data_IF_064007631951
#
_entry.id   IF_064007631951
#
_cell.length_a   1.000
_cell.length_b   1.000
_cell.length_c   1.000
_cell.angle_alpha   90.00
_cell.angle_beta   90.00
_cell.angle_gamma   90.00
#
_symmetry.space_group_name_H-M   'P 1'
#
loop_
_entity.id
_entity.type
_entity.pdbx_description
1 polymer ?
#
# COMPACT_ATOMS: atom_id res chain seq x y z
N UNK A 1 30.69 -22.31 -3.87
CA UNK A 1 29.96 -20.75 -3.25
C UNK A 1 28.73 -20.50 -4.38
N UNK A 2 27.74 -20.79 -3.35
CA UNK A 2 26.85 -20.27 -4.37
C UNK A 2 26.51 -19.02 -5.34
N UNK A 3 26.61 -18.65 -6.71
CA UNK A 3 25.84 -17.43 -6.70
C UNK A 3 24.66 -16.84 -6.37
N UNK A 4 24.76 -15.84 -5.35
CA UNK A 4 23.74 -14.91 -4.84
C UNK A 4 22.63 -14.81 -6.00
N UNK A 5 21.67 -15.27 -6.34
CA UNK A 5 20.83 -14.36 -7.43
C UNK A 5 20.08 -13.30 -7.09
N UNK A 6 20.68 -12.46 -8.01
CA UNK A 6 20.76 -11.14 -7.74
C UNK A 6 19.02 -10.74 -8.08
N UNK A 7 18.37 -10.56 -6.78
CA UNK A 7 16.92 -10.35 -6.57
C UNK A 7 16.69 -9.10 -7.84
N UNK A 8 15.21 -10.07 -8.08
CA UNK A 8 14.73 -8.61 -9.65
C UNK A 8 14.18 -7.65 -8.75
N UNK A 9 14.68 -6.61 -9.09
CA UNK A 9 14.62 -5.14 -8.67
C UNK A 9 12.80 -4.19 -9.55
N UNK A 10 11.69 -4.22 -8.52
CA UNK A 10 10.65 -3.81 -9.40
C UNK A 10 10.03 -2.47 -8.70
N UNK A 11 9.43 -1.53 -9.64
CA UNK A 11 8.61 -0.21 -8.79
C UNK A 11 7.11 -1.13 -8.84
N UNK A 12 6.82 -0.86 -7.80
CA UNK A 12 5.18 -0.99 -7.70
C UNK A 12 4.50 0.35 -7.15
N UNK A 13 3.42 0.13 -8.12
CA UNK A 13 2.60 1.27 -8.08
C UNK A 13 0.94 0.58 -7.84
N UNK A 14 0.21 1.05 -6.81
CA UNK A 14 -1.19 0.61 -6.56
C UNK A 14 -1.37 1.95 -6.40
N UNK A 15 -2.99 1.96 -6.28
CA UNK A 15 -3.49 3.48 -5.65
C UNK A 15 -2.96 3.82 -4.52
N UNK A 16 -2.54 5.10 -4.31
CA UNK A 16 -2.21 5.60 -3.24
C UNK A 16 -2.79 6.47 -1.73
N UNK A 17 -4.09 6.12 -2.04
CA UNK A 17 -4.88 6.39 -0.90
C UNK A 17 -4.12 5.33 0.42
N UNK A 18 -4.36 5.53 1.96
CA UNK A 18 -3.65 5.19 2.49
C UNK A 18 -4.53 3.82 2.96
N UNK A 19 -5.95 3.40 2.62
CA UNK A 19 -6.69 2.72 2.73
C UNK A 19 -6.40 1.70 1.76
N UNK A 20 -5.72 2.04 0.54
CA UNK A 20 -5.14 1.16 -0.59
C UNK A 20 -4.23 0.12 -0.42
N UNK A 21 -3.25 0.95 0.58
CA UNK A 21 -1.78 0.31 1.08
C UNK A 21 -2.24 -0.54 2.62
N UNK A 22 -2.91 0.19 2.72
CA UNK A 22 -3.36 -1.33 4.01
C UNK A 22 -3.94 -2.36 3.58
N UNK A 23 -4.96 -2.20 2.09
CA UNK A 23 -5.52 -3.37 1.72
C UNK A 23 -4.55 -3.76 1.02
N UNK A 24 -3.27 -3.08 0.45
CA UNK A 24 -2.77 -4.01 -0.56
C UNK A 24 -1.33 -4.60 0.21
N UNK A 25 -1.28 -4.52 1.43
CA UNK A 25 -0.32 -4.83 2.67
C UNK A 25 0.10 -6.51 2.09
N UNK A 26 -0.89 -7.42 2.40
CA UNK A 26 -0.50 -8.79 1.72
C UNK A 26 0.07 -9.41 1.17
N UNK A 27 -0.50 -8.42 -0.24
CA UNK A 27 0.15 -8.20 -1.86
C UNK A 27 1.54 -7.87 -1.84
N UNK A 28 1.66 -7.01 -0.95
CA UNK A 28 3.27 -6.47 -1.09
C UNK A 28 4.33 -7.35 -0.96
N UNK A 29 3.73 -7.90 0.71
CA UNK A 29 4.41 -8.72 1.23
C UNK A 29 4.68 -10.32 0.71
N UNK A 30 3.77 -10.40 0.03
CA UNK A 30 3.76 -11.50 -0.87
C UNK A 30 4.88 -11.26 -2.44
N UNK A 31 4.78 -10.28 -2.69
CA UNK A 31 5.22 -9.62 -3.93
C UNK A 31 7.21 -9.93 -3.11
N UNK A 32 7.18 -9.32 -2.13
CA UNK A 32 8.85 -9.02 -1.53
C UNK A 32 9.75 -10.25 -0.85
N UNK A 33 8.60 -11.48 -1.00
CA UNK A 33 9.29 -13.17 -1.32
C UNK A 33 10.00 -13.28 -2.75
N UNK A 34 10.06 -12.41 -3.37
CA UNK A 34 10.61 -12.95 -4.82
C UNK A 34 10.95 -11.58 -4.99
N UNK A 35 10.73 -10.45 -5.22
CA UNK A 35 11.13 -8.87 -5.66
C UNK A 35 11.85 -8.45 -4.20
N UNK A 36 13.06 -7.44 -4.72
CA UNK A 36 13.30 -6.10 -4.20
C UNK A 36 12.06 -4.96 -4.60
N UNK A 37 11.58 -4.07 -3.73
CA UNK A 37 10.18 -3.42 -4.27
C UNK A 37 10.68 -2.27 -3.53
N UNK A 38 10.32 -1.48 -4.72
CA UNK A 38 10.05 0.37 -4.69
C UNK A 38 9.01 0.89 -5.04
N UNK A 39 8.10 0.66 -3.18
CA UNK A 39 6.24 0.99 -3.57
C UNK A 39 6.46 2.34 -3.49
N UNK A 40 5.92 3.40 -4.18
CA UNK A 40 5.32 4.87 -4.78
C UNK A 40 4.22 4.79 -3.36
N UNK A 41 4.06 5.78 -2.87
CA UNK A 41 3.56 6.33 -1.80
C UNK A 41 3.17 8.33 -1.93
N UNK A 42 1.59 8.59 -1.94
CA UNK A 42 1.64 9.91 -1.88
C UNK A 42 2.61 10.81 -0.74
N UNK A 43 2.87 11.98 -0.85
CA UNK A 43 3.98 12.81 -0.38
C UNK A 43 3.34 12.88 1.25
N UNK A 44 2.02 12.90 1.31
CA UNK A 44 1.03 12.75 2.69
C UNK A 44 1.12 11.63 3.41
N UNK A 45 1.06 10.70 2.72
CA UNK A 45 1.19 9.23 3.48
C UNK A 45 2.21 8.42 3.65
N UNK A 46 3.09 9.03 3.24
CA UNK A 46 4.86 8.34 3.14
C UNK A 46 5.34 7.97 4.44
N UNK A 47 4.51 8.63 5.97
CA UNK A 47 5.41 8.31 6.82
C UNK A 47 4.87 7.10 7.57
N UNK A 48 3.40 7.11 7.46
CA UNK A 48 2.51 5.49 7.79
C UNK A 48 2.73 4.67 6.74
N UNK A 49 3.08 4.60 5.28
CA UNK A 49 3.45 3.96 4.50
C UNK A 49 4.62 3.45 4.51
N UNK A 50 5.57 4.19 5.37
CA UNK A 50 6.87 3.79 5.53
C UNK A 50 7.03 3.27 6.92
N UNK A 51 5.92 3.27 7.98
CA UNK A 51 6.09 2.41 9.01
C UNK A 51 5.37 0.70 8.90
N UNK A 52 4.40 0.75 7.75
CA UNK A 52 4.13 -0.55 7.27
C UNK A 52 4.74 -1.48 6.90
N UNK A 53 6.19 -1.23 6.55
CA UNK A 53 6.76 -2.02 5.76
C UNK A 53 8.21 -1.64 6.41
N UNK A 54 8.66 -1.12 7.94
CA UNK A 54 9.84 -0.84 8.51
C UNK A 54 10.60 -1.82 8.32
N UNK A 55 9.81 -3.19 8.50
CA UNK A 55 10.46 -4.21 9.16
C UNK A 55 10.61 -5.27 7.86
N UNK A 56 10.08 -4.89 6.89
CA UNK A 56 10.04 -5.59 5.80
C UNK A 56 11.70 -5.26 5.20
N UNK A 57 12.41 -5.36 4.82
CA UNK A 57 14.08 -5.15 4.70
C UNK A 57 13.96 -4.95 2.60
N UNK A 58 12.67 -6.03 2.17
CA UNK A 58 12.99 -5.54 0.83
C UNK A 58 11.93 -5.16 0.23
N UNK A 59 11.46 -3.92 1.05
CA UNK A 59 10.43 -3.05 0.70
C UNK A 59 10.79 -1.47 0.86
N UNK A 60 11.25 -0.83 0.08
CA UNK A 60 11.62 0.61 0.39
C UNK A 60 10.46 1.57 -0.21
N UNK A 61 9.85 2.18 0.67
CA UNK A 61 9.01 3.23 0.09
C UNK A 61 9.49 4.24 -0.26
N UNK A 62 8.95 5.08 -1.41
CA UNK A 62 9.57 6.67 -1.55
C UNK A 62 8.22 7.25 -2.03
N UNK A 63 8.73 8.62 -1.64
CA UNK A 63 7.12 10.05 -2.15
C UNK A 63 7.09 10.18 -3.15
N UNK A 64 5.92 9.90 -3.45
CA UNK A 64 5.63 10.66 -4.80
C UNK A 64 5.06 12.12 -4.00
N UNK A 65 6.33 13.01 -5.30
CA UNK A 65 5.37 14.47 -4.58
C UNK A 65 4.01 15.27 -5.31
N UNK A 66 3.05 15.48 -4.99
CA UNK A 66 2.05 15.86 -5.14
C UNK A 66 1.88 17.46 -6.36
N UNK A 67 2.70 18.02 -6.20
CA UNK A 67 3.10 19.20 -6.78
C UNK A 67 3.33 18.58 -8.50
N UNK A 68 3.87 17.34 -8.41
CA UNK A 68 4.14 16.39 -10.23
C UNK A 68 3.19 15.96 -10.27
N UNK A 69 2.11 15.82 -9.77
CA UNK A 69 1.42 14.89 -9.95
C UNK A 69 -0.52 15.53 -9.80
N UNK A 70 -0.75 15.96 -10.57
CA UNK A 70 -2.08 16.46 -10.22
C UNK A 70 -3.40 15.97 -10.63
N UNK A 71 -3.21 14.27 -11.62
CA UNK A 71 -3.66 13.61 -12.07
C UNK A 71 -3.05 12.11 -11.72
N UNK A 72 -4.27 11.07 -11.83
CA UNK A 72 -3.81 9.63 -11.94
C UNK A 72 -2.77 9.34 -13.07
N UNK A 73 -2.63 10.05 -14.48
CA UNK A 73 -2.61 9.78 -15.25
C UNK A 73 -0.70 10.42 -15.63
N UNK A 74 -0.56 11.84 -14.40
CA UNK A 74 0.57 12.37 -13.73
C UNK A 74 1.38 11.07 -13.33
N UNK A 75 0.49 10.54 -12.43
CA UNK A 75 1.45 9.80 -10.97
C UNK A 75 1.70 8.00 -11.88
N UNK A 76 1.23 8.01 -13.32
CA UNK A 76 1.56 6.77 -14.05
C UNK A 76 2.84 7.31 -14.96
N UNK A 77 2.50 7.91 -15.68
CA UNK A 77 3.58 8.82 -16.27
C UNK A 77 5.19 9.25 -15.44
N UNK A 78 4.97 9.55 -14.51
CA UNK A 78 6.14 9.48 -13.05
C UNK A 78 6.90 8.32 -12.97
N UNK A 79 6.16 7.27 -12.53
CA UNK A 79 6.40 6.26 -12.02
C UNK A 79 7.17 5.52 -13.41
N UNK A 80 6.87 5.29 -14.57
CA UNK A 80 6.88 5.06 -15.69
C UNK A 80 8.72 5.56 -16.56
N UNK A 81 8.79 6.93 -15.97
CA UNK A 81 9.74 7.27 -16.38
C UNK A 81 11.09 7.00 -15.13
N UNK A 82 10.18 6.65 -14.08
CA UNK A 82 11.46 6.44 -13.42
C UNK A 82 11.80 4.45 -13.34
N UNK A 83 10.76 4.17 -13.83
CA UNK A 83 11.40 2.90 -14.52
C UNK A 83 12.05 2.50 -15.60
N UNK A 84 11.78 3.79 -16.24
CA UNK A 84 12.98 3.68 -17.68
C UNK A 84 14.29 4.41 -17.23
N UNK A 85 14.62 5.24 -16.22
CA UNK A 85 15.82 5.80 -15.83
C UNK A 85 16.73 4.67 -15.19
N UNK A 86 15.81 4.16 -13.95
CA UNK A 86 16.50 2.99 -13.32
C UNK A 86 16.71 1.62 -14.02
N UNK A 87 15.70 1.85 -15.80
CA UNK A 87 16.12 0.05 -16.05
C UNK A 87 15.67 -1.26 -15.07
N UNK A 88 14.27 -0.40 -14.59
CA UNK A 88 13.47 -1.94 -13.64
C UNK A 88 11.97 -1.92 -14.26
N UNK A 89 11.53 -2.93 -14.28
CA UNK A 89 10.35 -3.54 -14.50
C UNK A 89 9.04 -2.52 -13.13
N UNK A 90 8.29 -1.75 -14.05
CA UNK A 90 6.77 -1.33 -13.12
C UNK A 90 5.71 -1.97 -13.32
N UNK A 91 5.45 -2.30 -11.86
CA UNK A 91 4.26 -2.93 -11.70
C UNK A 91 2.95 -2.11 -11.55
N UNK A 92 1.83 -2.12 -12.08
CA UNK A 92 0.34 -1.39 -11.82
C UNK A 92 -0.06 -2.16 -11.28
N UNK A 93 -1.09 -1.82 -10.33
CA UNK A 93 -2.22 -2.34 -9.25
C UNK A 93 -3.04 -1.56 -9.35
N UNK A 94 -4.36 -1.91 -9.59
CA UNK A 94 -5.82 -1.45 -8.99
C UNK A 94 -6.50 -0.26 -10.06
N UNK A 95 -5.14 -0.45 -11.07
CA UNK A 95 -5.70 0.61 -12.53
C UNK A 95 -6.09 -0.04 -13.94
N UNK A 96 -6.93 -1.24 -13.68
CA UNK A 96 -7.12 -1.79 -14.83
C UNK A 96 -8.84 -1.98 -14.48
N UNK A 97 -9.11 -1.17 -15.68
CA UNK A 97 -11.08 -1.60 -15.69
C UNK A 97 -11.57 -2.55 -15.64
N UNK A 98 -11.18 -3.74 -16.40
CA UNK A 98 -11.74 -4.81 -16.42
C UNK A 98 -11.52 -5.64 -15.35
N UNK A 99 -11.77 -5.61 -14.49
CA UNK A 99 -11.91 -6.62 -13.17
C UNK A 99 -13.28 -7.03 -13.05
N UNK A 100 -13.37 -8.21 -13.53
CA UNK A 100 -14.47 -9.37 -13.34
C UNK A 100 -15.36 -9.43 -11.89
N UNK A 101 -14.06 -8.72 -11.14
CA UNK A 101 -14.69 -8.78 -9.90
C UNK A 101 -15.56 -7.85 -9.05
N UNK A 102 -16.69 -8.10 -8.50
CA UNK A 102 -17.26 -6.96 -8.02
C UNK A 102 -16.89 -6.57 -6.90
N UNK A 103 -15.63 -7.28 -6.45
CA UNK A 103 -15.19 -6.86 -5.08
C UNK A 103 -13.96 -5.75 -5.57
N UNK A 104 -13.67 -4.91 -5.36
CA UNK A 104 -13.30 -3.87 -5.77
C UNK A 104 -11.03 -4.61 -5.23
N UNK A 105 -11.34 -4.47 -3.97
CA UNK A 105 -10.21 -4.78 -2.70
C UNK A 105 -9.72 -5.93 -3.57
N UNK A 106 -10.52 -7.35 -4.04
CA UNK A 106 -10.02 -8.59 -4.28
C UNK A 106 -9.48 -8.23 -5.93
N UNK A 107 -9.88 -7.37 -6.71
CA UNK A 107 -9.85 -7.23 -7.37
C UNK A 107 -7.76 -6.48 -7.49
N UNK A 108 -7.27 -6.35 -6.55
CA UNK A 108 -5.85 -5.92 -6.57
C UNK A 108 -5.24 -7.45 -6.33
N UNK A 109 -5.52 -8.07 -6.06
CA UNK A 109 -4.61 -9.20 -6.07
C UNK A 109 -5.01 -10.18 -7.58
N UNK A 110 -6.01 -10.06 -7.75
CA UNK A 110 -6.64 -10.86 -9.05
C UNK A 110 -5.91 -10.40 -10.40
N UNK A 111 -5.09 -9.07 -10.63
CA UNK A 111 -4.04 -8.55 -11.70
C UNK A 111 -2.80 -9.25 -11.10
N UNK A 112 -2.41 -9.75 -10.09
CA UNK A 112 -1.43 -9.83 -9.92
C UNK A 112 -1.24 -11.80 -9.93
N UNK A 113 -2.21 -11.92 -10.03
CA UNK A 113 -2.22 -13.74 -9.75
C UNK A 113 -1.96 -14.09 -8.18
N UNK A 114 -2.53 -13.23 -7.03
CA UNK A 114 -2.38 -13.70 -5.61
C UNK A 114 -3.28 -14.01 -5.05
N UNK A 115 -3.27 -15.36 -4.93
CA UNK A 115 -5.10 -15.17 -3.94
C UNK A 115 -5.52 -14.62 -2.75
N UNK A 116 -6.39 -14.36 -2.91
CA UNK A 116 -7.29 -12.73 -2.06
C UNK A 116 -7.46 -14.08 -0.97
N UNK A 117 -6.74 -14.58 -0.18
CA UNK A 117 -6.33 -15.45 0.70
C UNK A 117 -5.47 -14.14 1.87
N UNK A 118 -4.35 -14.13 0.56
CA UNK A 118 -2.99 -13.57 1.67
C UNK A 118 -3.12 -12.40 1.68
N UNK A 119 -4.32 -11.36 1.74
CA UNK A 119 -4.79 -10.44 1.79
C UNK A 119 -4.64 -10.37 3.68
N UNK A 120 -5.35 -11.49 4.14
CA UNK A 120 -5.17 -11.83 5.45
C UNK A 120 -3.89 -12.24 6.13
N UNK A 121 -3.44 -13.70 5.32
CA UNK A 121 -2.69 -14.28 5.95
C UNK A 121 -0.84 -14.12 5.83
N UNK A 122 -0.86 -12.91 5.06
CA UNK A 122 0.18 -12.42 4.98
C UNK A 122 0.30 -10.77 5.19
N UNK A 123 -1.10 -10.41 5.74
CA UNK A 123 -1.19 -8.94 6.39
C UNK A 123 -0.27 -8.74 7.64
N UNK A 124 0.32 -7.77 7.62
CA UNK A 124 1.36 -7.66 8.57
C UNK A 124 1.69 -6.35 9.01
N UNK A 125 1.42 -5.58 10.19
CA UNK A 125 1.90 -3.98 10.59
C UNK A 125 2.90 -4.26 11.75
N UNK A 126 3.94 -3.65 11.62
CA UNK A 126 4.93 -3.28 12.73
C UNK A 126 4.44 -2.77 13.94
N UNK A 127 4.63 -3.30 15.04
CA UNK A 127 3.94 -2.36 16.41
C UNK A 127 4.33 -1.24 16.31
N UNK A 128 3.80 -0.13 17.35
CA UNK A 128 3.85 1.20 17.21
C UNK A 128 4.36 0.87 18.73
N UNK A 129 5.51 1.76 18.77
CA UNK A 129 6.28 2.08 20.30
C UNK A 129 5.67 3.12 21.44
N UNK A 130 4.86 3.78 20.47
CA UNK A 130 4.12 4.90 21.45
C UNK A 130 3.16 4.28 22.37
N UNK A 131 2.76 4.33 22.82
CA UNK A 131 1.84 3.96 24.49
C UNK A 131 1.05 5.13 24.31
N UNK A 132 -0.08 4.88 23.67
CA UNK A 132 -1.40 5.72 23.64
C UNK A 132 -2.22 5.51 25.41
N UNK A 133 -2.41 6.08 26.20
CA UNK A 133 -2.93 6.17 27.57
C UNK A 133 -4.52 5.56 26.90
N UNK A 134 -4.59 4.53 27.13
CA UNK A 134 -6.09 3.94 26.80
C UNK A 134 -6.55 4.17 28.06
N UNK A 135 -7.81 5.07 28.24
CA UNK A 135 -8.68 4.87 29.46
C UNK A 135 -8.86 3.66 30.35
N UNK A 136 -8.61 3.47 31.85
CA UNK A 136 -8.78 2.46 32.40
C UNK A 136 -10.00 1.71 32.14
N UNK A 137 -11.26 2.66 31.56
CA UNK A 137 -12.73 2.36 31.91
C UNK A 137 -13.10 1.93 30.51
N UNK A 138 -14.04 1.56 30.80
CA UNK A 138 -14.63 1.16 29.61
C UNK A 138 -14.70 1.95 28.73
N UNK A 139 -14.51 2.22 27.31
CA UNK A 139 -14.56 3.11 26.08
C UNK A 139 -15.00 2.55 24.70
N UNK A 140 -15.78 2.99 24.33
CA UNK A 140 -16.08 3.39 22.73
C UNK A 140 -15.16 3.94 22.03
N UNK A 141 -14.55 3.34 21.37
CA UNK A 141 -14.02 4.39 19.62
C UNK A 141 -14.16 4.08 19.09
N UNK A 142 -14.96 5.71 18.39
CA UNK A 142 -15.77 6.45 17.80
C UNK A 142 -15.08 6.91 16.19
N UNK A 143 -15.15 6.27 15.06
CA UNK A 143 -14.22 7.04 13.62
C UNK A 143 -15.76 7.66 13.15
N UNK A 144 -15.65 9.36 12.96
CA UNK A 144 -16.83 9.68 12.54
C UNK A 144 -16.13 10.51 11.05
N UNK A 145 -15.05 10.14 11.22
CA UNK A 145 -14.73 10.98 9.66
C UNK A 145 -13.82 9.84 8.67
N UNK A 146 -14.47 10.02 7.21
CA UNK A 146 -13.99 9.14 6.33
C UNK A 146 -13.28 10.42 4.78
N UNK A 147 -12.79 9.78 4.03
CA UNK A 147 -12.17 10.00 3.08
C UNK A 147 -12.98 10.69 2.08
N UNK A 148 -14.31 10.58 2.58
CA UNK A 148 -15.28 10.58 1.62
C UNK A 148 -16.38 11.61 2.45
N UNK A 149 -16.29 12.25 3.59
CA UNK A 149 -16.94 12.90 4.49
C UNK A 149 -17.23 12.40 5.97
N UNK A 150 -17.15 13.28 6.61
CA UNK A 150 -18.14 13.43 8.20
C UNK A 150 -19.40 12.71 8.70
N UNK A 151 -19.39 11.74 9.41
CA UNK A 151 -20.51 11.12 9.80
C UNK A 151 -21.21 11.62 11.09
N UNK A 152 -22.21 12.08 11.10
CA UNK A 152 -22.80 12.41 12.62
C UNK A 152 -23.54 11.52 13.40
N UNK A 153 -22.60 10.81 14.13
CA UNK A 153 -23.02 9.43 15.07
C UNK A 153 -24.04 9.82 15.92
N UNK A 154 -25.48 9.43 15.93
CA UNK A 154 -26.18 9.50 17.15
C UNK A 154 -25.69 8.29 18.36
N UNK A 155 -24.49 9.01 19.37
CA UNK A 155 -24.81 7.79 19.81
C UNK A 155 -26.13 7.95 21.46
N UNK A 156 -26.76 6.55 21.39
CA UNK A 156 -27.27 6.95 22.30
C UNK A 156 -26.84 5.82 23.53
N UNK A 157 -27.04 7.11 25.32
CA UNK A 157 -26.13 6.97 26.37
C UNK A 157 -27.06 5.60 26.97
#
# INVERSE_FOLDING_TARGET
MSKAKKEKKIFLHHHLGLGDHIICNGLVNVLSKKYSIILIAKYKNYNSVRHLYKENKQVRVIPLLSFLTKTIHMEKRVTLNLGKVFNRNVLFVGFQKNSTSTNWDKSFYDQVNIPFKERYQEFYVPKYKKVINVPENDFRLIHSKSSTGEYNLKIKS
#
